data_IF_638415711040
#
_entry.id   IF_638415711040
#
_cell.length_a   1.000
_cell.length_b   1.000
_cell.length_c   1.000
_cell.angle_alpha   90.00
_cell.angle_beta   90.00
_cell.angle_gamma   90.00
#
_symmetry.space_group_name_H-M   'P 1'
#
loop_
_entity.id
_entity.type
_entity.pdbx_description
1 polymer ?
#
# COMPACT_ATOMS: atom_id res chain seq x y z
N UNK A 1 -4.28 -10.77 -12.97
CA UNK A 1 -5.78 -9.70 -13.32
C UNK A 1 -6.60 -10.14 -14.14
N UNK A 2 -5.88 -10.70 -15.68
CA UNK A 2 -6.55 -10.36 -16.75
C UNK A 2 -7.49 -11.92 -16.55
N UNK A 3 -8.64 -11.34 -16.44
CA UNK A 3 -10.38 -12.06 -16.19
C UNK A 3 -11.19 -11.24 -15.35
N UNK A 4 -10.67 -10.26 -14.11
CA UNK A 4 -11.13 -9.73 -12.81
C UNK A 4 -11.20 -8.33 -12.80
N UNK A 5 -11.16 -7.38 -14.52
CA UNK A 5 -11.13 -6.13 -14.66
C UNK A 5 -12.78 -5.61 -14.37
N UNK A 6 -13.68 -6.68 -14.17
CA UNK A 6 -14.97 -5.82 -13.86
C UNK A 6 -15.30 -5.80 -12.32
N UNK A 7 -14.20 -6.53 -12.07
CA UNK A 7 -14.74 -7.34 -10.30
C UNK A 7 -13.66 -5.79 -9.37
N UNK A 8 -12.91 -5.73 -10.24
CA UNK A 8 -11.57 -4.56 -9.53
C UNK A 8 -11.12 -3.46 -10.47
N UNK A 9 -11.42 -2.50 -9.97
CA UNK A 9 -10.66 -1.21 -10.21
C UNK A 9 -9.19 -0.86 -9.67
N UNK A 10 -8.19 -0.86 -10.02
CA UNK A 10 -7.03 -0.16 -8.93
C UNK A 10 -6.14 0.79 -9.84
N UNK A 11 -5.43 1.45 -8.96
CA UNK A 11 -4.32 2.44 -9.43
C UNK A 11 -2.92 2.14 -8.64
N UNK A 12 -1.67 2.77 -8.92
CA UNK A 12 -0.78 2.41 -7.85
C UNK A 12 -0.13 3.62 -7.71
N UNK A 13 0.27 3.81 -6.70
CA UNK A 13 0.86 5.42 -6.45
C UNK A 13 2.22 5.02 -6.02
N UNK A 14 3.67 5.46 -5.82
CA UNK A 14 5.01 5.77 -5.56
C UNK A 14 5.04 7.16 -4.40
N UNK A 15 5.92 7.21 -3.61
CA UNK A 15 5.92 8.38 -2.92
C UNK A 15 7.49 8.65 -2.82
N UNK A 16 8.54 9.61 -2.36
CA UNK A 16 9.78 9.59 -2.51
C UNK A 16 9.95 10.87 -1.24
N UNK A 17 11.31 11.27 -1.23
CA UNK A 17 11.62 12.62 -0.68
C UNK A 17 11.06 13.60 -1.21
N UNK A 18 10.67 14.17 -2.96
CA UNK A 18 9.84 14.99 -3.67
C UNK A 18 8.70 14.89 -3.39
N UNK A 19 8.25 13.84 -3.61
CA UNK A 19 6.53 13.96 -4.21
C UNK A 19 5.67 12.63 -3.08
N UNK A 20 4.26 13.01 -2.28
CA UNK A 20 3.67 11.66 -2.41
C UNK A 20 3.03 10.54 -2.69
N UNK A 21 2.64 11.35 -4.19
CA UNK A 21 1.48 10.43 -5.21
C UNK A 21 1.38 10.38 -6.26
N UNK A 22 3.32 10.23 -6.68
CA UNK A 22 3.63 9.91 -8.43
C UNK A 22 2.84 8.79 -8.92
N UNK A 23 1.93 8.98 -9.81
CA UNK A 23 1.21 7.90 -10.22
C UNK A 23 1.63 6.92 -11.18
N UNK A 24 1.99 5.98 -10.86
CA UNK A 24 3.09 4.48 -11.49
C UNK A 24 2.15 4.01 -12.39
N UNK A 25 0.57 3.60 -12.05
CA UNK A 25 -1.05 3.16 -12.33
C UNK A 25 -1.87 3.94 -12.62
N UNK A 26 -2.73 4.61 -13.69
CA UNK A 26 -3.50 5.28 -13.27
C UNK A 26 -4.98 3.97 -12.79
N UNK A 27 -5.86 5.16 -12.53
CA UNK A 27 -6.74 4.13 -11.73
C UNK A 27 -7.81 3.33 -13.42
N UNK A 28 -7.97 2.07 -13.02
CA UNK A 28 -8.68 1.72 -13.73
C UNK A 28 -8.13 1.26 -15.31
N UNK A 29 -6.58 1.84 -15.49
CA UNK A 29 -6.02 1.61 -16.48
C UNK A 29 -4.85 0.63 -16.29
N UNK A 30 -4.94 -0.49 -16.04
CA UNK A 30 -4.03 -1.87 -15.57
C UNK A 30 -3.36 -1.81 -17.00
N UNK A 31 -1.73 -2.21 -16.61
CA UNK A 31 -0.74 -2.48 -17.63
C UNK A 31 -1.30 -3.75 -18.58
N UNK A 32 -1.72 -3.44 -19.92
CA UNK A 32 -2.10 -4.47 -20.33
C UNK A 32 -1.23 -5.97 -20.63
N UNK A 33 0.16 -5.72 -20.94
CA UNK A 33 1.38 -6.53 -21.45
C UNK A 33 2.48 -6.51 -20.85
N UNK A 34 3.54 -7.50 -20.90
CA UNK A 34 4.65 -7.39 -20.12
C UNK A 34 5.35 -5.67 -20.24
N UNK A 35 5.50 -5.35 -21.89
CA UNK A 35 5.92 -3.89 -22.28
C UNK A 35 5.65 -3.30 -21.17
N UNK A 36 4.08 -2.61 -21.21
CA UNK A 36 3.58 -1.47 -20.56
C UNK A 36 4.30 -1.83 -18.82
N UNK A 37 3.93 -3.17 -18.29
CA UNK A 37 4.48 -3.57 -16.74
C UNK A 37 6.53 -2.99 -16.61
N UNK A 38 6.94 -3.32 -17.67
CA UNK A 38 8.25 -3.13 -18.15
C UNK A 38 8.56 -1.47 -17.46
N UNK A 39 7.64 -0.73 -18.52
CA UNK A 39 7.46 0.65 -18.56
C UNK A 39 6.77 1.38 -16.64
N UNK A 40 6.49 0.39 -16.34
CA UNK A 40 5.86 0.83 -14.99
C UNK A 40 6.85 0.72 -13.97
N UNK A 41 7.81 -0.71 -14.46
CA UNK A 41 9.32 -0.63 -13.21
C UNK A 41 10.29 0.49 -14.19
N UNK A 42 10.65 0.84 -14.90
CA UNK A 42 11.41 1.48 -15.83
C UNK A 42 10.57 3.42 -14.85
N UNK A 43 9.87 3.68 -14.70
CA UNK A 43 9.40 4.69 -14.35
C UNK A 43 9.64 4.45 -12.89
N UNK A 44 9.42 3.56 -12.27
CA UNK A 44 9.87 3.47 -10.58
C UNK A 44 11.59 3.61 -10.39
N UNK A 45 11.83 2.99 -11.61
CA UNK A 45 13.79 2.92 -11.09
C UNK A 45 14.03 4.96 -11.83
N UNK A 46 13.51 5.19 -13.02
CA UNK A 46 14.28 6.51 -12.75
C UNK A 46 13.53 7.15 -11.69
N UNK A 47 12.46 7.38 -11.37
CA UNK A 47 12.02 7.92 -10.29
C UNK A 47 12.73 8.19 -8.83
N UNK A 48 12.94 6.96 -8.35
CA UNK A 48 14.24 6.55 -7.46
C UNK A 48 15.42 7.18 -7.61
N UNK A 49 15.78 7.45 -8.95
CA UNK A 49 17.32 7.83 -9.37
C UNK A 49 17.65 9.04 -8.97
N UNK A 50 16.45 10.03 -9.19
CA UNK A 50 16.56 11.52 -9.36
C UNK A 50 16.02 12.19 -8.21
N UNK A 51 15.47 11.22 -7.67
CA UNK A 51 14.43 11.97 -6.63
C UNK A 51 15.22 12.16 -5.22
N UNK A 52 14.72 13.09 -4.37
CA UNK A 52 15.38 13.58 -2.86
C UNK A 52 15.66 12.31 -2.15
N UNK A 53 16.74 12.29 -0.99
CA UNK A 53 16.84 11.31 -0.11
C UNK A 53 15.57 12.14 1.19
N UNK A 54 14.56 11.55 1.93
CA UNK A 54 13.47 11.59 2.47
C UNK A 54 12.39 10.60 2.23
N UNK A 55 11.44 10.71 3.00
CA UNK A 55 9.91 9.86 2.82
C UNK A 55 8.71 10.80 3.50
N UNK A 56 8.34 10.50 2.52
CA UNK A 56 6.42 11.20 2.36
C UNK A 56 5.47 10.24 2.96
N UNK A 57 5.72 8.79 3.75
CA UNK A 57 5.32 7.94 3.66
C UNK A 57 4.14 7.99 4.39
N UNK A 58 3.62 8.60 5.20
CA UNK A 58 2.19 8.97 6.15
C UNK A 58 1.60 10.06 4.95
N UNK A 59 1.80 10.86 4.15
CA UNK A 59 1.27 11.85 3.68
C UNK A 59 0.95 11.11 2.48
N UNK A 60 1.60 9.87 1.99
CA UNK A 60 0.98 9.22 0.87
C UNK A 60 0.28 8.42 1.14
N UNK A 61 0.59 7.74 2.77
CA UNK A 61 -0.82 7.03 3.07
C UNK A 61 -2.02 7.30 2.82
N UNK A 62 -2.18 8.59 4.16
CA UNK A 62 -3.54 9.67 3.98
C UNK A 62 -3.72 10.03 2.62
N UNK A 63 -3.58 10.41 1.72
CA UNK A 63 -3.67 10.79 0.48
C UNK A 63 -4.58 9.52 0.04
N UNK A 64 -3.86 8.42 -0.21
CA UNK A 64 -4.43 6.99 -1.03
C UNK A 64 -5.72 6.87 0.03
N UNK A 65 -5.39 6.81 0.97
CA UNK A 65 -6.91 6.92 2.10
C UNK A 65 -8.12 7.71 1.71
N UNK A 66 -7.76 8.97 1.82
CA UNK A 66 -8.60 10.07 1.97
C UNK A 66 -9.20 10.04 0.04
N UNK A 67 -8.10 9.73 -0.67
CA UNK A 67 -8.33 9.42 -2.32
C UNK A 67 -9.85 8.42 -2.04
N UNK A 68 -9.60 7.29 -1.75
CA UNK A 68 -9.99 6.14 -1.96
C UNK A 68 -11.36 6.62 -0.97
N UNK A 69 -11.95 7.02 -0.34
CA UNK A 69 -12.85 7.87 0.98
C UNK A 69 -13.70 8.35 0.02
N UNK A 70 -13.46 9.18 -0.98
CA UNK A 70 -13.94 10.67 -1.36
C UNK A 70 -14.84 9.63 -2.50
N UNK A 71 -14.57 8.23 -3.62
CA UNK A 71 -14.57 6.97 -3.75
C UNK A 71 -16.29 6.78 -3.77
N UNK A 72 -17.58 7.30 -4.49
CA UNK A 72 -18.71 6.49 -4.14
C UNK A 72 -19.14 5.48 -5.01
N UNK A 73 -17.90 4.97 -5.75
CA UNK A 73 -18.18 3.63 -6.76
C UNK A 73 -17.89 2.50 -6.59
N UNK A 74 -17.66 1.78 -5.33
CA UNK A 74 -17.13 0.71 -5.07
C UNK A 74 -17.62 0.82 -3.84
N UNK A 75 -18.35 -0.72 -3.14
CA UNK A 75 -18.89 -1.23 -2.11
C UNK A 75 -18.09 -1.49 -1.42
N UNK A 76 -16.46 -1.70 -1.63
CA UNK A 76 -15.47 -2.00 -0.59
C UNK A 76 -14.19 -1.22 -1.48
N UNK A 77 -13.30 -0.58 -0.43
CA UNK A 77 -11.90 0.01 -0.39
C UNK A 77 -11.12 -0.47 -0.05
N UNK A 78 -10.16 -0.77 -0.01
CA UNK A 78 -8.64 -0.65 0.16
C UNK A 78 -7.74 -0.37 -0.32
N UNK A 79 -6.62 0.08 0.75
CA UNK A 79 -5.41 0.78 0.56
C UNK A 79 -4.23 0.05 0.71
N UNK A 80 -3.39 -0.35 0.15
CA UNK A 80 -2.32 -1.38 0.31
C UNK A 80 -0.75 -0.65 0.11
N UNK A 81 -0.20 -0.53 1.35
CA UNK A 81 1.45 0.06 1.69
C UNK A 81 2.31 -1.04 1.61
N UNK A 82 2.87 -0.61 0.40
CA UNK A 82 4.41 -1.55 0.53
C UNK A 82 5.53 -0.58 1.27
N UNK A 83 6.09 -1.32 2.12
CA UNK A 83 7.61 -0.91 2.76
C UNK A 83 8.38 -1.77 3.04
N UNK A 84 9.76 -1.47 2.86
CA UNK A 84 10.74 -2.16 3.54
C UNK A 84 10.89 -2.55 5.06
N UNK A 85 10.11 -1.58 5.50
CA UNK A 85 9.93 -1.88 7.39
C UNK A 85 10.87 -0.71 7.66
N UNK A 86 11.59 0.33 6.85
CA UNK A 86 12.84 1.41 7.31
C UNK A 86 12.36 2.48 7.71
N UNK A 87 10.83 2.55 8.15
CA UNK A 87 10.34 4.15 9.21
C UNK A 87 11.22 4.73 10.22
N UNK A 88 11.41 3.77 11.01
CA UNK A 88 12.61 4.44 12.59
C UNK A 88 13.09 5.10 11.68
N UNK A 89 14.16 5.37 10.70
CA UNK A 89 15.18 5.63 9.91
C UNK A 89 14.35 6.87 9.48
N UNK A 90 13.32 7.15 9.15
CA UNK A 90 12.63 8.47 8.61
C UNK A 90 12.24 9.08 9.26
N UNK A 91 12.14 8.77 10.83
CA UNK A 91 11.83 8.96 11.90
C UNK A 91 9.67 9.35 12.55
N UNK A 92 9.76 7.88 11.52
CA UNK A 92 7.84 7.14 11.53
C UNK A 92 7.93 6.52 12.41
N UNK A 93 6.70 7.14 13.63
CA UNK A 93 6.69 6.20 14.90
C UNK A 93 6.00 5.25 14.37
N UNK A 94 5.16 4.44 15.28
CA UNK A 94 4.49 3.27 14.32
C UNK A 94 3.02 3.77 14.71
N UNK A 95 2.61 4.60 15.92
CA UNK A 95 1.72 5.33 16.39
C UNK A 95 1.19 6.04 15.30
N UNK A 96 2.05 6.80 14.47
CA UNK A 96 1.42 7.76 13.55
C UNK A 96 1.26 7.06 12.07
N UNK A 97 1.95 6.10 12.04
CA UNK A 97 1.30 4.95 10.98
C UNK A 97 0.10 4.35 11.13
N UNK A 98 -0.36 3.93 12.66
CA UNK A 98 -1.43 3.10 13.13
C UNK A 98 -2.51 4.49 13.18
N UNK A 99 -2.37 5.73 13.52
CA UNK A 99 -3.72 6.67 12.81
C UNK A 99 -3.80 6.53 11.63
N UNK A 100 -2.76 6.72 10.87
CA UNK A 100 -3.14 6.90 9.62
C UNK A 100 -3.83 5.74 8.80
N UNK A 101 -3.75 4.26 8.96
CA UNK A 101 -3.71 3.78 8.78
C UNK A 101 -5.72 3.12 8.97
N UNK A 102 -6.18 4.20 10.29
CA UNK A 102 -7.36 3.89 10.78
C UNK A 102 -8.25 5.02 10.78
N UNK A 103 -7.80 6.01 9.87
CA UNK A 103 -8.11 7.42 9.88
C UNK A 103 -10.17 7.28 9.73
N UNK A 104 -10.19 6.28 8.48
CA UNK A 104 -11.27 6.33 7.90
C UNK A 104 -11.71 5.23 7.87
N UNK A 105 -13.16 4.94 8.65
CA UNK A 105 -13.32 3.56 8.34
C UNK A 105 -14.39 2.88 7.60
N UNK A 106 -14.32 3.67 6.19
CA UNK A 106 -15.17 2.79 5.13
C UNK A 106 -13.69 2.74 4.20
N UNK A 107 -12.50 2.55 4.60
CA UNK A 107 -11.47 2.15 4.10
C UNK A 107 -11.07 1.38 4.47
N UNK A 108 -9.90 -0.03 4.23
CA UNK A 108 -9.16 -0.72 4.84
C UNK A 108 -8.38 -0.30 4.35
N UNK A 109 -7.24 0.02 5.08
CA UNK A 109 -5.85 0.30 4.73
C UNK A 109 -5.09 -0.77 5.63
N UNK A 110 -4.03 -1.28 4.78
CA UNK A 110 -3.07 -2.32 5.24
C UNK A 110 -1.66 -1.86 4.63
N UNK A 111 -1.06 -2.65 5.85
CA UNK A 111 0.49 -2.18 5.01
C UNK A 111 1.30 -3.69 5.38
N UNK A 112 1.90 -3.79 4.10
CA UNK A 112 2.83 -4.96 4.05
C UNK A 112 4.32 -4.94 3.76
N UNK A 113 4.74 -5.65 4.78
CA UNK A 113 6.55 -5.18 5.12
C UNK A 113 6.87 -6.38 3.85
N UNK A 114 7.56 -5.77 2.94
CA UNK A 114 8.44 -6.40 1.63
C UNK A 114 10.07 -7.14 2.51
N UNK A 115 10.61 -6.09 3.39
CA UNK A 115 11.87 -6.63 3.64
C UNK A 115 11.76 -6.44 5.69
N UNK A 116 12.67 -7.38 6.34
CA UNK A 116 13.11 -7.06 7.63
C UNK A 116 14.29 -7.06 8.07
N UNK A 117 14.72 -6.10 8.04
CA UNK A 117 15.90 -5.48 8.67
C UNK A 117 16.26 -5.44 10.36
N UNK A 118 16.84 -6.52 10.58
CA UNK A 118 17.18 -6.30 12.04
C UNK A 118 15.87 -6.95 12.77
N UNK A 119 14.79 -7.36 12.26
CA UNK A 119 13.82 -8.00 13.30
C UNK A 119 12.22 -6.57 13.35
N UNK A 120 12.65 -5.27 12.36
CA UNK A 120 11.96 -4.26 12.63
C UNK A 120 10.41 -4.64 12.21
N UNK A 121 10.28 -5.61 11.00
CA UNK A 121 8.97 -5.91 10.32
C UNK A 121 7.96 -6.31 11.20
N UNK A 122 8.50 -7.72 11.74
CA UNK A 122 7.46 -8.53 12.71
C UNK A 122 7.33 -7.42 14.37
N UNK A 123 8.31 -6.35 14.93
CA UNK A 123 8.35 -5.61 15.26
C UNK A 123 7.22 -4.51 15.07
N UNK A 124 6.87 -4.15 14.24
CA UNK A 124 6.31 -2.83 13.65
C UNK A 124 4.65 -3.45 13.75
N UNK A 125 4.32 -4.60 13.13
CA UNK A 125 3.19 -5.29 12.81
C UNK A 125 2.67 -5.74 14.32
N UNK A 126 3.40 -5.82 15.54
CA UNK A 126 3.34 -5.87 16.97
C UNK A 126 2.58 -4.60 17.45
N UNK A 127 3.06 -3.66 16.91
CA UNK A 127 2.53 -2.09 17.14
C UNK A 127 1.49 -1.56 16.70
N UNK A 128 1.29 -1.96 15.39
CA UNK A 128 0.47 -1.76 14.29
C UNK A 128 -1.10 -2.57 15.15
N UNK A 129 -2.49 -1.61 14.56
CA UNK A 129 -3.66 -2.07 14.84
C UNK A 129 -3.68 -3.54 14.46
N UNK A 130 -4.27 -4.56 14.90
CA UNK A 130 -4.65 -6.16 14.35
C UNK A 130 -5.48 -6.05 13.30
N UNK A 131 -4.58 -6.66 12.58
CA UNK A 131 -5.09 -7.12 10.86
C UNK A 131 -4.71 -6.09 9.39
N UNK A 132 -3.94 -4.73 10.47
CA UNK A 132 -3.26 -3.72 9.78
C UNK A 132 -2.73 -4.08 9.07
N UNK A 133 -1.36 -4.62 9.46
CA UNK A 133 -0.41 -5.39 9.05
C UNK A 133 0.26 -6.80 8.55
N UNK A 134 1.09 -6.69 8.18
CA UNK A 134 1.75 -7.64 7.36
C UNK A 134 3.11 -8.21 7.14
N UNK A 135 3.68 -9.19 7.22
CA UNK A 135 5.22 -9.37 6.60
C UNK A 135 5.07 -10.50 5.96
N UNK A 136 5.78 -9.63 4.13
CA UNK A 136 5.77 -11.15 3.48
C UNK A 136 7.21 -10.64 2.54
N UNK A 137 8.18 -11.60 3.42
CA UNK A 137 9.79 -11.90 2.55
C UNK A 137 9.71 -12.33 1.21
N UNK A 138 8.69 -13.33 0.94
CA UNK A 138 9.03 -13.96 -0.13
C UNK A 138 7.70 -13.46 -1.08
N UNK A 139 8.55 -12.77 -2.35
CA UNK A 139 6.86 -12.20 -3.03
C UNK A 139 5.99 -13.22 -3.72
N UNK A 140 6.17 -14.81 -3.67
CA UNK A 140 5.21 -15.29 -3.85
C UNK A 140 4.12 -15.93 -3.00
N UNK A 141 4.77 -15.41 -1.28
CA UNK A 141 3.17 -14.96 -0.62
C UNK A 141 3.05 -13.85 -0.64
N UNK A 142 3.06 -12.76 -1.00
CA UNK A 142 1.77 -11.78 -1.70
C UNK A 142 1.00 -12.23 -1.95
N UNK A 143 0.30 -12.73 -3.11
CA UNK A 143 -1.42 -13.12 -2.88
C UNK A 143 -2.16 -13.86 -1.66
N UNK A 144 -1.20 -14.69 -0.96
CA UNK A 144 -1.91 -14.69 0.72
C UNK A 144 -1.93 -13.72 1.35
N UNK A 145 -0.87 -12.72 1.62
CA UNK A 145 -1.05 -11.64 2.00
C UNK A 145 -2.42 -11.00 1.65
N UNK A 146 -3.04 -10.71 0.57
CA UNK A 146 -3.65 -9.78 0.14
C UNK A 146 -5.26 -10.82 0.24
N UNK A 147 -5.22 -12.33 -0.39
CA UNK A 147 -5.91 -12.77 0.72
C UNK A 147 -6.59 -12.54 1.98
N UNK A 148 -5.80 -12.39 2.89
CA UNK A 148 -6.14 -12.18 4.21
C UNK A 148 -6.55 -11.04 4.78
N UNK A 149 -6.18 -9.85 4.52
CA UNK A 149 -6.70 -8.49 4.00
C UNK A 149 -8.22 -8.53 3.91
N UNK A 150 -8.10 -9.15 2.41
CA UNK A 150 -9.52 -9.36 1.70
C UNK A 150 -10.73 -10.46 2.78
N UNK A 151 -10.29 -11.16 3.16
CA UNK A 151 -10.99 -12.15 4.05
C UNK A 151 -11.48 -11.21 5.55
N UNK A 152 -10.79 -10.01 6.12
CA UNK A 152 -10.93 -9.39 6.96
C UNK A 152 -11.90 -8.38 6.80
N UNK A 153 -11.85 -7.89 6.00
CA UNK A 153 -13.05 -7.17 5.61
C UNK A 153 -14.29 -7.54 5.58
N UNK A 154 -14.68 -8.42 5.17
CA UNK A 154 -15.77 -9.25 5.03
C UNK A 154 -16.30 -10.16 6.42
N UNK A 155 -15.39 -10.10 7.40
CA UNK A 155 -15.52 -10.46 8.66
C UNK A 155 -16.04 -9.20 9.49
N UNK A 156 -15.60 -8.13 9.46
CA UNK A 156 -15.66 -6.75 9.69
C UNK A 156 -17.46 -5.96 9.61
N UNK A 157 -17.48 -6.19 8.35
CA UNK A 157 -19.12 -5.95 7.77
C UNK A 157 -19.74 -6.95 8.16
N UNK A 158 -19.92 -7.73 8.75
CA UNK A 158 -20.45 -9.52 9.39
C UNK A 158 -20.90 -8.70 10.71
N UNK A 159 -20.01 -7.83 11.76
CA UNK A 159 -20.65 -7.52 12.85
C UNK A 159 -20.95 -6.42 13.19
#
# INVERSE_FOLDING_TARGET
MRGFESRYRYEMLGHSGDVPNETLVALGAPPADEKAQLRVAQRMVAHSQFCSSGDHTLEAAQFAISSAAARNDADERFVFLFSDANLERYGIRPVDLATVLTAEPRVHAHVIFLGDVGGQAERLKKLLPTGTASVCLDPASLPSAFKTAFAKSVLRDAQ
#
